data_IF_045861578367
#
_entry.id   IF_045861578367
#
_cell.length_a   1.000
_cell.length_b   1.000
_cell.length_c   1.000
_cell.angle_alpha   90.00
_cell.angle_beta   90.00
_cell.angle_gamma   90.00
#
_symmetry.space_group_name_H-M   'P 1'
#
loop_
_entity.id
_entity.type
_entity.pdbx_description
1 polymer ?
#
# COMPACT_ATOMS: atom_id res chain seq x y z
N UNK A 1 -8.82 50.44 -7.96
CA UNK A 1 -8.29 49.11 -7.67
C UNK A 1 -9.21 48.16 -7.82
N UNK A 2 -8.88 47.33 -9.31
CA UNK A 2 -9.77 46.60 -9.73
C UNK A 2 -8.78 45.38 -8.81
N UNK A 3 -9.61 44.45 -8.43
CA UNK A 3 -9.50 42.98 -7.87
C UNK A 3 -8.59 42.11 -8.73
N UNK A 4 -7.69 42.11 -8.48
CA UNK A 4 -6.57 41.16 -9.36
C UNK A 4 -7.22 39.87 -8.65
N UNK A 5 -8.04 39.25 -9.74
CA UNK A 5 -8.65 37.92 -9.62
C UNK A 5 -7.15 37.07 -9.68
N UNK A 6 -7.54 36.33 -8.39
CA UNK A 6 -6.52 35.02 -8.04
C UNK A 6 -7.01 34.07 -9.27
N UNK A 7 -5.95 34.56 -10.09
CA UNK A 7 -5.82 33.07 -11.16
C UNK A 7 -5.23 31.96 -10.58
N UNK A 8 -6.49 30.86 -10.03
CA UNK A 8 -5.92 29.49 -9.32
C UNK A 8 -5.66 29.09 -10.43
N UNK A 9 -3.87 29.23 -10.62
CA UNK A 9 -3.40 28.41 -11.47
C UNK A 9 -3.96 26.94 -11.27
N UNK A 10 -4.32 25.81 -12.11
CA UNK A 10 -4.30 24.18 -11.89
C UNK A 10 -3.67 23.83 -11.85
N UNK A 11 -3.47 24.14 -9.68
CA UNK A 11 -2.49 23.59 -9.17
C UNK A 11 -3.02 22.14 -9.54
N UNK A 12 -1.69 21.19 -10.19
CA UNK A 12 -1.69 19.93 -10.70
C UNK A 12 -2.33 18.72 -9.15
N UNK A 13 -3.39 18.56 -9.43
CA UNK A 13 -3.81 17.23 -8.17
C UNK A 13 -3.34 15.92 -7.96
N UNK A 14 -2.83 16.08 -7.08
CA UNK A 14 -2.18 14.60 -6.72
C UNK A 14 -2.72 13.40 -7.63
N UNK A 15 -4.16 13.30 -7.11
CA UNK A 15 -5.11 12.41 -7.52
C UNK A 15 -4.85 12.16 -9.20
N UNK A 16 -4.85 13.52 -9.55
CA UNK A 16 -5.06 13.64 -11.12
C UNK A 16 -3.99 12.40 -12.06
N UNK A 17 -2.62 13.03 -11.45
CA UNK A 17 -1.47 12.00 -11.42
C UNK A 17 -1.56 10.67 -11.09
N UNK A 18 -2.40 10.47 -10.23
CA UNK A 18 -2.37 8.97 -10.22
C UNK A 18 -3.44 7.76 -10.97
N UNK A 19 -4.53 9.14 -11.58
CA UNK A 19 -5.06 8.63 -12.81
C UNK A 19 -4.28 8.15 -14.01
N UNK A 20 -3.65 9.09 -14.32
CA UNK A 20 -2.78 9.24 -15.48
C UNK A 20 -1.89 7.96 -15.36
N UNK A 21 -1.08 7.65 -14.24
CA UNK A 21 -0.34 6.24 -13.55
C UNK A 21 -1.14 5.34 -14.20
N UNK A 22 -2.49 5.03 -13.39
CA UNK A 22 -3.50 4.25 -13.75
C UNK A 22 -3.88 3.88 -14.76
N UNK A 23 -4.19 4.65 -15.90
CA UNK A 23 -4.00 4.88 -17.37
C UNK A 23 -3.58 4.35 -18.19
N UNK A 24 -1.80 4.42 -18.02
CA UNK A 24 -0.84 4.10 -18.41
C UNK A 24 -0.77 2.82 -18.35
N UNK A 25 -1.00 1.99 -17.30
CA UNK A 25 -1.09 0.26 -16.93
C UNK A 25 -2.12 -0.18 -17.35
N UNK A 26 -3.26 0.86 -17.91
CA UNK A 26 -4.64 -0.15 -18.46
C UNK A 26 -5.23 -1.09 -17.11
N UNK A 27 -5.21 -0.07 -15.40
CA UNK A 27 -5.45 -0.84 -14.74
C UNK A 27 -7.53 0.08 -14.53
N UNK A 28 -8.14 -0.54 -14.20
CA UNK A 28 -9.46 -0.21 -13.89
C UNK A 28 -9.75 0.27 -12.46
N UNK A 29 -9.81 1.52 -12.38
CA UNK A 29 -10.05 2.80 -11.51
C UNK A 29 -11.23 3.29 -11.33
N UNK A 30 -11.59 4.17 -9.94
CA UNK A 30 -13.02 4.13 -9.58
C UNK A 30 -12.33 5.47 -8.69
N UNK A 31 -12.86 6.62 -9.02
CA UNK A 31 -12.58 7.95 -8.18
C UNK A 31 -13.42 7.97 -7.22
N UNK A 32 -13.25 7.52 -6.05
CA UNK A 32 -14.35 7.54 -5.00
C UNK A 32 -14.71 8.90 -4.83
N UNK A 33 -13.80 10.01 -4.72
CA UNK A 33 -14.11 11.64 -4.35
C UNK A 33 -13.03 12.42 -5.13
N UNK A 34 -12.90 13.37 -4.88
CA UNK A 34 -12.06 14.36 -5.51
C UNK A 34 -10.70 14.24 -5.27
N UNK A 35 -9.99 13.68 -3.89
CA UNK A 35 -8.99 13.69 -3.27
C UNK A 35 -9.00 12.01 -3.03
N UNK A 36 -9.44 11.14 -3.78
CA UNK A 36 -9.76 9.90 -3.18
C UNK A 36 -9.82 8.86 -4.61
N UNK A 37 -9.04 7.63 -5.01
CA UNK A 37 -8.74 7.10 -5.67
C UNK A 37 -8.71 5.46 -5.31
N UNK A 38 -9.49 4.45 -6.02
CA UNK A 38 -9.30 3.16 -5.75
C UNK A 38 -9.46 2.27 -7.13
N UNK A 39 -8.37 1.33 -6.75
CA UNK A 39 -7.88 0.31 -7.91
C UNK A 39 -7.31 -1.03 -7.55
N UNK A 40 -8.12 -1.86 -8.46
CA UNK A 40 -7.72 -3.42 -7.84
C UNK A 40 -6.63 -4.20 -8.85
N UNK A 41 -5.77 -4.66 -7.94
CA UNK A 41 -4.66 -5.15 -9.00
C UNK A 41 -4.44 -7.09 -8.54
N UNK A 42 -4.47 -7.91 -9.54
CA UNK A 42 -4.67 -9.23 -9.86
C UNK A 42 -2.72 -9.40 -9.31
N UNK A 43 -2.90 -10.08 -7.88
CA UNK A 43 -1.58 -10.63 -7.97
C UNK A 43 -1.62 -11.86 -7.54
N UNK A 44 -0.63 -12.93 -7.70
CA UNK A 44 0.21 -14.14 -7.31
C UNK A 44 -0.81 -14.88 -6.95
N UNK A 45 -0.97 -14.35 -5.11
CA UNK A 45 -1.44 -14.85 -3.95
C UNK A 45 -3.08 -14.88 -4.01
N UNK A 46 -3.40 -13.22 -3.70
CA UNK A 46 -4.45 -12.55 -3.78
C UNK A 46 -4.87 -11.38 -5.03
N UNK A 47 -6.22 -10.94 -4.93
CA UNK A 47 -6.48 -9.69 -5.17
C UNK A 47 -6.26 -8.57 -4.74
N UNK A 48 -5.75 -7.67 -4.84
CA UNK A 48 -4.79 -5.89 -3.89
C UNK A 48 -5.62 -4.98 -4.37
N UNK A 49 -6.43 -4.63 -3.44
CA UNK A 49 -7.04 -3.47 -3.04
C UNK A 49 -6.69 -2.28 -2.98
N UNK A 50 -5.92 -1.30 -3.78
CA UNK A 50 -4.86 -0.19 -3.75
C UNK A 50 -5.93 1.09 -3.72
N UNK A 51 -5.75 2.11 -2.69
CA UNK A 51 -6.64 3.33 -2.50
C UNK A 51 -5.29 4.19 -2.12
N UNK A 52 -5.17 5.35 -3.13
CA UNK A 52 -4.61 6.28 -2.86
C UNK A 52 -5.89 7.59 -2.10
N UNK A 53 -5.26 8.10 -1.49
CA UNK A 53 -5.90 9.23 -0.90
C UNK A 53 -4.93 10.84 -0.62
N UNK A 54 -4.94 12.02 -0.84
CA UNK A 54 -4.63 12.99 -1.02
C UNK A 54 -5.58 13.81 0.47
N UNK A 55 -3.97 13.99 1.20
CA UNK A 55 -4.82 14.69 2.37
C UNK A 55 -3.86 16.12 2.15
N UNK A 56 -4.66 17.53 2.21
CA UNK A 56 -4.18 19.01 1.91
C UNK A 56 -3.40 19.29 3.29
N UNK A 57 -4.10 18.96 4.34
CA UNK A 57 -4.21 19.59 5.78
C UNK A 57 -2.88 18.85 5.78
N UNK A 58 -2.08 17.55 5.99
CA UNK A 58 -1.09 17.02 5.86
C UNK A 58 0.56 17.08 5.18
N UNK A 59 -0.55 17.61 3.74
CA UNK A 59 0.58 17.61 2.50
C UNK A 59 0.61 16.30 2.42
N UNK A 60 0.19 15.16 2.17
CA UNK A 60 0.59 13.61 1.91
C UNK A 60 -0.55 13.34 1.38
N UNK A 61 0.19 12.25 0.24
CA UNK A 61 -0.23 11.66 -0.48
C UNK A 61 -0.40 10.16 -0.02
N UNK A 62 -1.44 9.31 0.50
CA UNK A 62 -1.80 8.10 1.19
C UNK A 62 -2.11 7.08 0.24
N UNK A 63 -0.86 6.37 0.07
CA UNK A 63 -1.75 4.75 0.01
C UNK A 63 -2.02 3.75 0.67
N UNK A 64 -2.59 2.68 0.32
CA UNK A 64 -3.09 2.09 1.62
C UNK A 64 -3.24 0.93 0.49
N UNK A 65 -2.30 -0.59 0.56
CA UNK A 65 -2.66 -1.86 0.22
C UNK A 65 -3.22 -2.51 0.56
N UNK A 66 -4.54 -3.41 0.44
CA UNK A 66 -5.22 -4.43 1.32
C UNK A 66 -5.68 -5.31 0.78
N UNK A 67 -5.71 -6.79 1.42
CA UNK A 67 -6.19 -7.89 1.13
C UNK A 67 -6.26 -8.88 2.16
N UNK A 68 -7.33 -9.93 1.97
CA UNK A 68 -7.85 -10.46 3.29
C UNK A 68 -6.93 -11.26 3.71
N UNK A 69 -7.19 -11.58 5.12
CA UNK A 69 -7.21 -12.07 6.09
C UNK A 69 -7.31 -12.36 7.05
N UNK A 70 -7.67 -13.54 7.43
CA UNK A 70 -8.74 -14.32 8.72
C UNK A 70 -8.09 -15.23 9.78
N UNK A 71 -6.80 -15.02 10.23
CA UNK A 71 -6.33 -15.61 11.17
C UNK A 71 -6.84 -15.66 12.38
N UNK A 72 -6.76 -17.01 13.05
CA UNK A 72 -7.59 -17.36 14.03
C UNK A 72 -6.63 -16.54 15.39
N UNK A 73 -7.98 -16.18 16.24
CA UNK A 73 -7.63 -15.42 17.18
C UNK A 73 -6.30 -15.68 18.00
N UNK A 74 -6.31 -16.82 18.56
CA UNK A 74 -4.97 -17.09 19.28
C UNK A 74 -4.08 -16.76 18.32
N UNK A 75 -3.27 -16.98 17.39
CA UNK A 75 -2.59 -16.83 16.26
C UNK A 75 -2.30 -15.38 15.76
N UNK A 76 -2.81 -14.16 16.66
CA UNK A 76 -2.67 -12.88 16.43
C UNK A 76 -1.51 -12.28 17.16
N UNK A 77 -1.32 -12.92 18.23
CA UNK A 77 0.32 -12.51 19.61
C UNK A 77 1.00 -13.00 18.06
N UNK A 78 1.35 -14.01 17.53
CA UNK A 78 2.54 -14.27 15.91
C UNK A 78 2.33 -13.58 15.13
N UNK A 79 1.12 -13.33 14.50
CA UNK A 79 0.88 -12.35 13.35
C UNK A 79 1.36 -10.78 14.18
N UNK A 80 1.16 -10.40 14.79
CA UNK A 80 2.03 -8.99 15.52
C UNK A 80 3.43 -9.08 15.23
N UNK A 81 4.04 -10.24 15.66
CA UNK A 81 5.15 -10.24 16.01
C UNK A 81 5.65 -10.25 14.14
N UNK A 82 5.59 -11.38 13.76
CA UNK A 82 5.71 -11.28 12.07
C UNK A 82 5.73 -9.91 11.65
N UNK A 83 4.45 -9.39 11.81
CA UNK A 83 3.99 -7.97 11.17
C UNK A 83 5.58 -7.17 11.52
N UNK A 84 6.20 -7.11 13.07
CA UNK A 84 7.08 -6.11 13.11
C UNK A 84 8.48 -6.65 12.28
N UNK A 85 8.51 -8.12 12.63
CA UNK A 85 9.65 -8.74 12.23
C UNK A 85 9.61 -8.18 10.37
N UNK A 86 8.18 -7.88 9.47
CA UNK A 86 8.70 -7.62 8.14
C UNK A 86 8.51 -6.39 7.92
N UNK A 87 8.59 -5.74 9.09
CA UNK A 87 8.47 -4.26 9.08
C UNK A 87 9.79 -3.84 8.90
N UNK A 88 11.05 -4.27 9.61
CA UNK A 88 12.08 -4.40 9.96
C UNK A 88 13.03 -4.34 8.75
N UNK A 89 12.17 -4.96 7.70
CA UNK A 89 13.04 -5.41 6.58
C UNK A 89 12.44 -4.52 5.45
N UNK A 90 11.44 -3.03 5.14
CA UNK A 90 11.70 -2.04 4.71
C UNK A 90 11.36 -1.21 5.12
N UNK A 91 11.67 -0.20 4.12
CA UNK A 91 11.47 1.74 4.95
C UNK A 91 10.73 2.22 3.57
N UNK A 92 10.76 1.90 3.03
CA UNK A 92 9.21 2.42 1.74
C UNK A 92 8.00 1.96 1.77
N UNK A 93 7.83 1.90 3.25
CA UNK A 93 6.04 1.23 3.43
C UNK A 93 6.19 0.64 4.82
N UNK A 94 4.70 0.05 5.23
CA UNK A 94 5.08 -0.83 6.73
C UNK A 94 3.26 -1.32 6.42
N UNK A 95 3.35 -2.66 7.26
CA UNK A 95 2.07 -3.53 7.51
C UNK A 95 1.58 -3.30 9.03
N UNK A 96 0.29 -3.15 8.67
CA UNK A 96 -0.52 -3.27 9.70
C UNK A 96 -1.68 -4.20 9.73
N UNK A 97 -2.63 -4.46 10.48
CA UNK A 97 -3.81 -5.53 10.34
C UNK A 97 -5.02 -5.41 10.98
N UNK A 98 -5.88 -4.64 10.35
CA UNK A 98 -7.38 -4.31 10.55
C UNK A 98 -8.28 -5.43 11.17
N UNK A 99 -8.38 -5.61 12.29
CA UNK A 99 -8.74 -6.73 13.19
C UNK A 99 -10.37 -7.02 12.63
N UNK A 100 -11.19 -5.96 13.02
CA UNK A 100 -12.38 -5.97 12.45
C UNK A 100 -12.87 -6.30 11.26
N UNK A 101 -11.99 -5.58 10.21
CA UNK A 101 -12.64 -5.95 8.87
C UNK A 101 -12.04 -7.08 8.30
N UNK A 102 -10.83 -7.58 8.97
CA UNK A 102 -9.83 -8.63 8.61
C UNK A 102 -9.16 -8.40 7.38
N UNK A 103 -8.43 -7.48 7.61
CA UNK A 103 -7.61 -6.87 6.73
C UNK A 103 -6.06 -6.48 7.13
N UNK A 104 -5.15 -7.22 6.20
CA UNK A 104 -3.82 -6.55 5.98
C UNK A 104 -4.07 -5.93 5.25
N UNK A 105 -2.70 -5.07 5.68
CA UNK A 105 -2.93 -3.42 4.99
C UNK A 105 -1.35 -3.37 5.02
N UNK A 106 -1.05 -2.80 3.97
CA UNK A 106 -0.02 -1.98 3.58
C UNK A 106 0.43 -0.93 3.81
N UNK A 107 0.78 0.08 4.10
CA UNK A 107 0.39 1.98 4.05
C UNK A 107 1.61 2.56 3.65
N UNK A 108 1.77 3.50 2.86
CA UNK A 108 2.41 4.28 2.65
C UNK A 108 2.18 5.72 2.30
N UNK A 109 2.99 6.55 2.84
CA UNK A 109 2.37 8.67 3.08
C UNK A 109 3.79 8.59 2.61
N UNK A 110 3.18 9.64 0.82
CA UNK A 110 4.17 10.50 0.00
C UNK A 110 4.04 11.80 0.10
N UNK A 111 5.19 12.25 1.67
CA UNK A 111 5.01 13.44 1.82
C UNK A 111 5.94 14.75 1.06
N UNK A 112 4.46 15.72 0.41
CA UNK A 112 4.78 16.64 -0.24
C UNK A 112 4.64 17.85 0.01
N UNK A 113 5.45 18.03 1.15
CA UNK A 113 5.53 19.77 1.76
C UNK A 113 6.41 20.43 1.11
N UNK A 114 5.99 21.49 1.01
CA UNK A 114 6.44 22.90 0.30
C UNK A 114 6.08 23.29 -0.90
N UNK A 115 5.02 22.90 -1.35
CA UNK A 115 4.47 22.87 -2.76
C UNK A 115 5.17 21.52 -3.84
N UNK A 116 5.62 20.88 -3.07
CA UNK A 116 5.75 19.86 -3.71
C UNK A 116 5.04 19.49 -4.58
N UNK A 117 5.04 18.55 -6.21
CA UNK A 117 4.75 17.63 -6.94
C UNK A 117 5.23 16.76 -6.69
N UNK A 118 4.22 15.23 -6.81
CA UNK A 118 4.78 14.09 -6.83
C UNK A 118 5.26 14.22 -8.72
N UNK A 119 6.20 13.13 -9.08
CA UNK A 119 6.16 12.75 -10.13
C UNK A 119 5.54 11.54 -10.36
N UNK A 120 5.23 11.72 -11.48
CA UNK A 120 4.35 10.15 -11.80
C UNK A 120 5.34 9.00 -11.62
N UNK A 121 6.18 9.10 -12.07
CA UNK A 121 7.75 7.56 -11.61
C UNK A 121 7.50 7.64 -10.13
N UNK A 122 7.12 8.32 -8.86
CA UNK A 122 7.29 8.16 -7.64
C UNK A 122 5.47 7.40 -7.14
N UNK A 123 4.68 7.85 -7.49
CA UNK A 123 3.67 7.37 -7.44
C UNK A 123 3.43 6.27 -7.86
N UNK A 124 4.08 5.80 -9.52
CA UNK A 124 3.80 4.45 -10.25
C UNK A 124 5.01 3.27 -9.08
N UNK A 125 6.23 3.85 -8.27
CA UNK A 125 6.85 2.84 -8.09
C UNK A 125 5.90 2.71 -6.10
N UNK A 126 5.09 3.89 -5.74
CA UNK A 126 4.49 3.77 -4.44
C UNK A 126 3.89 2.48 -4.76
N UNK A 127 2.91 2.23 -5.37
CA UNK A 127 2.36 1.28 -6.30
C UNK A 127 2.94 0.26 -6.49
N UNK A 128 4.01 -0.22 -7.01
CA UNK A 128 4.56 -1.63 -7.71
C UNK A 128 5.41 -1.75 -6.27
N UNK A 129 5.74 -0.83 -5.18
CA UNK A 129 6.14 -1.25 -4.11
C UNK A 129 5.25 -2.03 -2.86
N UNK A 130 3.93 -1.13 -2.97
CA UNK A 130 3.07 -1.85 -2.26
C UNK A 130 2.16 -3.59 -2.66
N UNK A 131 2.60 -3.73 -3.46
CA UNK A 131 1.93 -4.97 -4.34
C UNK A 131 3.16 -5.80 -4.38
N UNK A 132 4.30 -5.46 -4.94
CA UNK A 132 5.23 -6.70 -4.62
C UNK A 132 5.59 -6.73 -2.98
N UNK A 133 5.63 -5.75 -2.39
CA UNK A 133 5.60 -6.37 -0.50
C UNK A 133 4.93 -7.11 -0.13
N UNK A 134 3.20 -7.03 -0.79
CA UNK A 134 1.89 -7.55 -0.29
C UNK A 134 2.66 -9.04 -0.83
N UNK A 135 3.20 -9.33 -1.60
CA UNK A 135 3.13 -10.55 -2.30
C UNK A 135 4.60 -11.11 -1.63
N UNK A 136 5.18 -10.79 -1.66
CA UNK A 136 6.20 -10.76 -1.11
C UNK A 136 6.28 -11.54 0.22
N UNK A 137 5.81 -10.74 1.27
CA UNK A 137 5.34 -11.23 2.34
C UNK A 137 4.13 -11.82 2.97
N UNK A 138 3.15 -12.19 1.76
CA UNK A 138 1.97 -13.17 2.08
C UNK A 138 2.71 -14.11 2.38
N UNK A 139 3.30 -15.41 1.95
CA UNK A 139 3.92 -16.54 2.62
C UNK A 139 4.43 -16.49 4.22
N UNK A 140 4.89 -15.40 4.51
CA UNK A 140 5.11 -15.23 5.93
C UNK A 140 3.66 -15.22 6.84
N UNK A 141 3.28 -14.63 6.61
CA UNK A 141 2.18 -14.35 7.06
C UNK A 141 1.37 -15.53 7.14
N UNK A 142 1.45 -16.52 6.10
CA UNK A 142 0.48 -17.40 6.31
C UNK A 142 1.09 -18.79 7.26
N UNK A 143 2.49 -18.70 6.86
CA UNK A 143 3.23 -19.74 7.55
C UNK A 143 2.99 -19.23 9.47
N UNK A 144 3.21 -18.18 9.73
CA UNK A 144 2.91 -17.42 10.96
C UNK A 144 1.36 -18.01 11.82
N UNK A 145 0.31 -17.50 11.11
CA UNK A 145 -0.80 -17.45 11.66
C UNK A 145 -0.81 -19.16 11.21
N UNK A 146 -0.60 -20.15 10.12
CA UNK A 146 -1.13 -21.51 9.78
C UNK A 146 -0.22 -22.53 9.79
N UNK A 147 1.41 -21.99 9.91
CA UNK A 147 2.05 -22.99 10.01
C UNK A 147 2.43 -22.86 11.52
N UNK A 148 3.19 -24.06 11.55
CA UNK A 148 3.77 -24.50 13.32
C UNK A 148 5.20 -23.88 13.59
N UNK A 149 5.90 -22.89 12.29
CA UNK A 149 6.27 -22.20 11.93
C UNK A 149 6.70 -21.34 13.24
N UNK A 150 7.79 -20.60 13.88
CA UNK A 150 7.89 -19.14 14.55
C UNK A 150 7.73 -18.18 14.25
N UNK A 151 7.16 -17.24 14.29
CA UNK A 151 7.42 -15.53 13.33
C UNK A 151 9.16 -15.56 12.50
N UNK A 152 10.04 -15.78 13.66
CA UNK A 152 11.42 -15.53 12.93
C UNK A 152 11.48 -16.64 11.12
N UNK A 153 11.21 -17.64 11.78
CA UNK A 153 11.51 -18.95 11.02
C UNK A 153 10.48 -18.66 10.00
N UNK A 154 9.57 -18.67 10.17
CA UNK A 154 8.32 -17.97 9.14
C UNK A 154 8.99 -16.81 7.95
N UNK A 155 9.36 -15.69 8.70
CA UNK A 155 10.42 -14.56 7.83
C UNK A 155 11.53 -15.20 7.08
N UNK A 156 12.20 -16.03 7.71
CA UNK A 156 13.41 -16.67 6.78
C UNK A 156 13.31 -17.18 5.98
N UNK A 157 11.85 -18.44 6.00
CA UNK A 157 11.22 -19.10 5.09
C UNK A 157 10.94 -18.47 3.72
N UNK A 158 10.09 -17.25 3.95
CA UNK A 158 9.95 -16.80 3.25
C UNK A 158 10.51 -15.54 2.52
N UNK A 159 11.82 -16.05 2.66
CA UNK A 159 12.83 -15.00 2.25
C UNK A 159 13.20 -15.96 1.59
N UNK A 160 14.04 -16.68 1.95
CA UNK A 160 14.68 -17.67 1.30
C UNK A 160 14.26 -18.09 -0.73
N UNK A 161 15.25 -17.66 -1.59
CA UNK A 161 14.47 -17.85 -2.67
C UNK A 161 13.52 -19.37 -3.43
N UNK A 162 13.32 -19.98 -2.73
CA UNK A 162 12.36 -21.22 -2.65
C UNK A 162 10.58 -21.18 -2.98
N UNK A 163 10.50 -19.71 -2.37
CA UNK A 163 9.44 -19.19 -2.30
C UNK A 163 8.86 -18.34 -3.50
N UNK A 164 9.59 -17.77 -4.03
CA UNK A 164 9.17 -16.44 -5.08
C UNK A 164 9.09 -17.10 -6.71
N UNK A 165 9.44 -18.69 -7.09
CA UNK A 165 8.86 -18.90 -8.11
C UNK A 165 7.71 -20.24 -8.25
N UNK A 166 6.81 -19.93 -8.18
CA UNK A 166 5.61 -20.55 -8.93
C UNK A 166 4.73 -20.17 -9.97
#
# INVERSE_FOLDING_TARGET
MAQVDFIHSDEIHPIDIVECVAAHHEWDFDRLAEDQIAMSVEGLWRNYSVTLAWSPREEVLRLICTFDMDPPVDKLPSLYEVLNLTNDQVWDGGFTFWGPQKLMVWRYGLVLSGDAIAAPEQIDQMIRNAIESCERFYPCFQLACWGDATPEAALDIAMSEAYGRA
#
